data_IF_285455891108
#
_entry.id   IF_285455891108
#
_cell.length_a   1.000
_cell.length_b   1.000
_cell.length_c   1.000
_cell.angle_alpha   90.00
_cell.angle_beta   90.00
_cell.angle_gamma   90.00
#
_symmetry.space_group_name_H-M   'P 1'
#
loop_
_entity.id
_entity.type
_entity.pdbx_description
1 polymer ?
#
# COMPACT_ATOMS: atom_id res chain seq x y z
N UNK A 1 41.76 20.38 -9.41
CA UNK A 1 41.50 19.16 -8.89
C UNK A 1 41.17 18.37 -10.01
N UNK A 2 41.06 16.66 -9.86
CA UNK A 2 40.58 16.40 -10.91
C UNK A 2 38.76 16.16 -11.55
N UNK A 3 38.68 15.84 -12.78
CA UNK A 3 37.22 15.83 -13.08
C UNK A 3 36.15 14.67 -12.02
N UNK A 4 37.06 13.76 -11.66
CA UNK A 4 36.67 12.73 -10.96
C UNK A 4 36.69 13.27 -9.37
N UNK A 5 37.37 13.94 -8.99
CA UNK A 5 37.27 14.54 -7.05
C UNK A 5 36.17 15.22 -7.87
N UNK A 6 35.88 16.24 -8.58
CA UNK A 6 34.64 17.52 -8.86
C UNK A 6 33.12 16.49 -8.48
N UNK A 7 33.00 15.60 -9.40
CA UNK A 7 32.07 14.49 -9.54
C UNK A 7 31.50 14.03 -8.03
N UNK A 8 32.30 13.47 -7.72
CA UNK A 8 32.63 12.46 -6.23
C UNK A 8 31.90 13.57 -5.11
N UNK A 9 32.64 14.65 -5.16
CA UNK A 9 32.48 15.87 -4.30
C UNK A 9 30.98 16.12 -4.52
N UNK A 10 30.25 16.61 -5.52
CA UNK A 10 29.17 16.89 -6.50
C UNK A 10 27.94 15.75 -5.65
N UNK A 11 28.00 14.25 -6.24
CA UNK A 11 27.92 13.02 -6.18
C UNK A 11 27.55 12.99 -4.44
N UNK A 12 28.55 13.07 -3.42
CA UNK A 12 28.26 12.76 -2.27
C UNK A 12 27.40 14.28 -1.53
N UNK A 13 27.97 15.31 -1.74
CA UNK A 13 26.76 16.17 -1.17
C UNK A 13 25.69 16.57 -1.75
N UNK A 14 25.38 15.66 -2.89
CA UNK A 14 23.89 16.13 -3.51
C UNK A 14 23.56 14.70 -3.34
N UNK A 15 23.63 13.42 -2.40
CA UNK A 15 22.96 12.32 -1.73
C UNK A 15 22.75 12.53 -0.26
N UNK A 16 23.95 13.74 0.47
CA UNK A 16 23.72 13.62 1.62
C UNK A 16 22.68 15.04 2.24
N UNK A 17 22.28 16.21 0.66
CA UNK A 17 21.43 17.09 1.00
C UNK A 17 20.18 16.39 0.64
N UNK A 18 19.77 15.40 -0.29
CA UNK A 18 19.10 14.38 -0.62
C UNK A 18 18.27 13.74 0.84
N UNK A 19 18.95 12.77 1.08
CA UNK A 19 19.04 12.54 2.65
C UNK A 19 18.54 12.53 3.57
N UNK A 20 19.19 14.08 3.70
CA UNK A 20 18.72 15.05 4.83
C UNK A 20 17.78 15.64 4.91
N UNK A 21 17.17 16.60 3.51
CA UNK A 21 16.54 17.34 3.69
C UNK A 21 15.19 16.05 3.66
N UNK A 22 14.66 15.27 2.50
CA UNK A 22 13.98 14.19 3.11
C UNK A 22 13.60 13.29 4.31
N UNK A 23 14.67 13.41 5.32
CA UNK A 23 14.86 12.56 6.41
C UNK A 23 13.99 14.07 7.36
N UNK A 24 14.12 14.93 7.25
CA UNK A 24 13.88 16.37 8.13
C UNK A 24 12.30 16.63 7.61
N UNK A 25 12.04 16.31 6.63
CA UNK A 25 10.76 16.84 6.12
C UNK A 25 10.13 15.45 6.60
N UNK A 26 10.53 14.22 6.39
CA UNK A 26 9.72 13.25 6.82
C UNK A 26 9.39 13.55 8.17
N UNK A 27 10.78 13.54 9.25
CA UNK A 27 10.54 13.86 10.64
C UNK A 27 9.34 14.89 11.24
N UNK A 28 9.45 16.12 10.22
CA UNK A 28 8.44 17.30 10.50
C UNK A 28 6.92 16.21 10.03
N UNK A 29 6.49 16.05 8.79
CA UNK A 29 5.40 15.82 8.45
C UNK A 29 4.91 14.81 8.82
N UNK A 30 5.51 13.59 9.67
CA UNK A 30 4.87 11.88 9.91
C UNK A 30 4.19 12.60 11.30
N UNK A 31 4.80 13.64 12.18
CA UNK A 31 4.10 13.94 13.70
C UNK A 31 2.51 14.97 12.86
N UNK A 32 2.35 14.87 11.92
CA UNK A 32 1.13 15.60 11.23
C UNK A 32 -0.08 14.26 10.95
N UNK A 33 0.37 13.01 10.69
CA UNK A 33 -0.48 12.55 10.79
C UNK A 33 -1.16 11.59 12.30
N UNK A 34 -2.49 11.46 11.66
CA UNK A 34 -3.25 11.28 12.98
C UNK A 34 -3.01 10.10 13.15
N UNK A 35 -3.24 9.57 14.76
CA UNK A 35 -3.05 8.75 15.44
C UNK A 35 -4.01 7.96 15.79
N UNK A 36 -4.76 7.31 14.93
CA UNK A 36 -6.15 6.58 16.11
C UNK A 36 -6.15 5.51 16.87
N UNK A 37 -4.77 5.16 17.39
CA UNK A 37 -5.17 4.72 18.28
C UNK A 37 -5.28 5.50 19.89
N UNK A 38 -5.08 6.75 19.62
CA UNK A 38 -4.87 7.61 20.88
C UNK A 38 -6.29 7.98 21.38
N UNK A 39 -6.64 8.57 22.33
CA UNK A 39 -7.72 8.09 22.94
C UNK A 39 -8.51 9.13 22.54
N UNK A 40 -7.82 10.31 22.03
CA UNK A 40 -8.81 11.58 21.50
C UNK A 40 -9.59 11.25 20.03
N UNK A 41 -9.35 10.12 19.91
CA UNK A 41 -10.31 9.72 18.46
C UNK A 41 -11.38 7.89 18.90
N UNK A 42 -11.13 7.58 20.60
CA UNK A 42 -12.08 6.75 21.17
C UNK A 42 -13.38 7.68 20.53
N UNK A 43 -14.29 6.86 20.12
CA UNK A 43 -15.82 7.48 19.85
C UNK A 43 -17.03 6.81 21.08
N UNK A 44 -17.33 7.63 21.25
CA UNK A 44 -18.78 6.72 21.94
C UNK A 44 -20.00 6.24 21.61
N UNK A 45 -20.41 5.14 22.28
CA UNK A 45 -21.19 4.38 21.38
C UNK A 45 -22.79 4.87 20.95
N UNK A 46 -23.19 6.07 21.55
CA UNK A 46 -23.95 6.66 21.02
C UNK A 46 -23.87 7.53 19.97
N UNK A 47 -22.55 7.68 19.34
CA UNK A 47 -22.05 8.55 17.91
C UNK A 47 -23.05 8.06 17.25
N UNK A 48 -23.78 9.41 16.58
CA UNK A 48 -24.42 9.05 15.38
C UNK A 48 -23.24 8.81 13.81
N UNK A 49 -23.34 7.25 13.13
CA UNK A 49 -22.51 7.60 12.12
C UNK A 49 -23.46 7.02 10.84
N UNK A 50 -22.71 7.20 10.10
CA UNK A 50 -23.62 7.08 8.44
C UNK A 50 -23.46 5.45 8.14
N UNK A 51 -23.70 4.73 7.20
CA UNK A 51 -24.25 3.54 7.09
C UNK A 51 -22.74 3.23 6.03
N UNK A 52 -21.95 2.02 6.17
CA UNK A 52 -21.13 1.95 5.30
C UNK A 52 -21.41 0.19 4.73
N UNK A 53 -20.58 0.32 3.74
CA UNK A 53 -20.40 -0.95 3.17
C UNK A 53 -19.09 -1.53 2.86
N UNK A 54 -18.85 -2.46 3.77
CA UNK A 54 -17.67 -3.46 3.40
C UNK A 54 -17.33 -3.94 2.30
N UNK A 55 -16.71 -3.89 1.59
CA UNK A 55 -16.69 -5.22 0.33
C UNK A 55 -15.30 -5.46 0.10
N UNK A 56 -15.14 -6.40 0.34
CA UNK A 56 -13.73 -7.67 -0.04
C UNK A 56 -13.81 -8.56 -1.11
N UNK A 57 -13.02 -8.23 -1.87
CA UNK A 57 -12.59 -9.05 -2.89
C UNK A 57 -11.76 -10.48 -2.94
N UNK A 58 -12.11 -11.68 -2.77
CA UNK A 58 -11.44 -12.78 -2.69
C UNK A 58 -10.96 -13.34 -3.78
N UNK A 59 -9.88 -14.51 -3.80
CA UNK A 59 -9.93 -15.42 -5.16
C UNK A 59 -8.23 -15.87 -4.06
N UNK A 60 -8.43 -17.46 -3.73
CA UNK A 60 -7.41 -18.32 -3.18
C UNK A 60 -7.23 -17.76 -2.30
N UNK A 61 -8.23 -17.38 -1.19
CA UNK A 61 -7.35 -17.54 -0.26
C UNK A 61 -8.20 -18.16 1.22
N UNK A 62 -8.22 -19.50 0.72
CA UNK A 62 -8.90 -20.00 1.95
C UNK A 62 -7.99 -20.10 3.13
N UNK A 63 -6.73 -20.02 3.35
CA UNK A 63 -6.10 -19.51 4.39
C UNK A 63 -6.13 -18.47 5.17
N UNK A 64 -7.02 -17.85 4.73
CA UNK A 64 -6.92 -16.40 5.75
C UNK A 64 -8.33 -15.72 5.86
N UNK A 65 -9.50 -15.97 4.59
CA UNK A 65 -10.72 -15.65 4.47
C UNK A 65 -11.77 -15.65 5.60
N UNK A 66 -11.21 -16.74 6.75
CA UNK A 66 -11.91 -17.30 7.63
C UNK A 66 -11.87 -16.22 8.85
N UNK A 67 -10.79 -15.84 9.02
CA UNK A 67 -10.33 -14.72 10.40
C UNK A 67 -10.61 -13.75 9.59
N UNK A 68 -10.57 -13.25 8.33
CA UNK A 68 -10.88 -11.79 8.02
C UNK A 68 -11.78 -11.72 7.66
N UNK A 69 -13.12 -12.34 7.49
CA UNK A 69 -14.77 -12.13 7.86
C UNK A 69 -15.45 -12.28 8.71
N UNK A 70 -14.31 -12.91 10.12
CA UNK A 70 -14.94 -12.86 11.18
C UNK A 70 -14.57 -11.81 12.04
N UNK A 71 -13.44 -11.37 11.61
CA UNK A 71 -12.83 -10.16 12.35
C UNK A 71 -13.96 -8.52 11.81
N UNK A 72 -14.54 -9.10 10.29
CA UNK A 72 -15.08 -7.86 9.69
C UNK A 72 -16.19 -7.63 10.49
N UNK A 73 -17.03 -9.47 10.72
CA UNK A 73 -18.17 -9.80 11.36
C UNK A 73 -18.15 -9.14 12.99
N UNK A 74 -17.50 -8.95 13.91
CA UNK A 74 -17.08 -8.67 14.92
C UNK A 74 -17.05 -7.12 14.80
N UNK A 75 -16.95 -6.48 13.98
CA UNK A 75 -16.79 -4.81 14.01
C UNK A 75 -17.91 -4.50 14.79
N UNK A 76 -17.77 -3.22 15.84
CA UNK A 76 -18.40 -2.44 16.66
C UNK A 76 -18.65 -1.11 15.88
N UNK A 77 -19.92 -1.78 14.99
CA UNK A 77 -20.64 -0.48 13.95
C UNK A 77 -22.04 -0.53 14.05
N UNK A 78 -22.79 0.59 14.49
CA UNK A 78 -24.00 0.67 14.52
C UNK A 78 -25.19 0.01 13.12
N UNK A 79 -23.91 0.92 11.63
CA UNK A 79 -25.04 -0.13 11.13
C UNK A 79 -24.18 0.13 9.81
N UNK A 80 -24.15 -1.29 9.15
CA UNK A 80 -22.89 -1.79 8.47
C UNK A 80 -23.46 -2.92 7.73
N UNK A 81 -23.24 -3.04 6.28
CA UNK A 81 -23.19 -4.48 5.56
C UNK A 81 -21.92 -4.92 5.17
N UNK A 82 -21.63 -6.78 5.21
CA UNK A 82 -20.58 -6.97 4.49
C UNK A 82 -20.35 -7.65 3.19
N UNK A 83 -20.35 -7.10 1.97
CA UNK A 83 -20.09 -7.88 0.91
C UNK A 83 -18.96 -8.87 1.15
N UNK A 84 -18.50 -10.06 0.49
CA UNK A 84 -17.53 -10.43 0.07
C UNK A 84 -17.87 -11.33 -1.21
N UNK A 85 -17.08 -10.83 -2.19
CA UNK A 85 -17.23 -11.21 -4.07
C UNK A 85 -15.96 -12.58 -3.88
N UNK A 86 -16.32 -13.93 -3.97
CA UNK A 86 -15.79 -14.83 -4.36
C UNK A 86 -15.02 -14.61 -6.23
N UNK A 87 -13.87 -13.89 -6.59
CA UNK A 87 -13.57 -14.31 -7.73
C UNK A 87 -13.19 -15.42 -8.27
N UNK A 88 -14.14 -16.74 -8.78
CA UNK A 88 -13.59 -17.98 -9.47
C UNK A 88 -12.41 -18.34 -8.59
N UNK A 89 -12.12 -18.19 -7.23
CA UNK A 89 -12.00 -18.89 -6.18
C UNK A 89 -11.56 -20.81 -6.76
N UNK A 90 -10.44 -21.06 -6.82
CA UNK A 90 -9.96 -23.28 -7.39
C UNK A 90 -9.98 -23.73 -6.43
N UNK A 91 -9.76 -23.13 -4.97
CA UNK A 91 -9.39 -23.78 -3.70
C UNK A 91 -10.54 -23.44 -2.63
N UNK A 92 -10.95 -24.17 -0.85
CA UNK A 92 -11.63 -24.24 -0.47
C UNK A 92 -12.32 -22.72 0.02
N UNK A 93 -11.67 -21.23 -0.58
CA UNK A 93 -12.63 -19.93 -0.40
C UNK A 93 -13.76 -19.65 -0.85
N UNK A 94 -14.35 -20.68 -1.31
CA UNK A 94 -16.02 -20.35 -1.65
C UNK A 94 -16.83 -21.09 -0.55
N UNK A 95 -16.78 -22.75 -0.59
CA UNK A 95 -17.77 -23.08 0.55
C UNK A 95 -16.74 -22.48 1.62
N UNK A 96 -15.75 -22.15 2.28
CA UNK A 96 -15.87 -21.69 3.49
C UNK A 96 -16.60 -20.02 3.68
N UNK A 97 -17.10 -19.42 2.48
CA UNK A 97 -17.74 -17.98 2.47
C UNK A 97 -19.34 -18.78 2.36
N UNK A 98 -19.65 -19.68 1.97
CA UNK A 98 -20.97 -20.28 2.03
C UNK A 98 -21.09 -20.79 3.57
N UNK A 99 -20.25 -21.52 4.23
CA UNK A 99 -20.61 -21.60 5.84
C UNK A 99 -20.98 -20.88 6.38
N UNK A 100 -20.06 -19.42 6.60
CA UNK A 100 -19.77 -18.21 7.26
C UNK A 100 -21.32 -17.88 6.78
N UNK A 101 -21.71 -18.07 5.62
CA UNK A 101 -22.87 -17.13 5.48
C UNK A 101 -24.38 -18.00 5.44
N UNK A 102 -24.00 -19.28 5.38
CA UNK A 102 -25.14 -19.94 6.92
C UNK A 102 -25.05 -19.46 8.30
N UNK A 103 -23.93 -19.77 8.71
CA UNK A 103 -23.77 -19.18 10.14
C UNK A 103 -23.91 -17.61 10.83
N UNK A 104 -23.57 -16.54 9.67
CA UNK A 104 -23.99 -15.48 10.19
C UNK A 104 -25.54 -14.66 9.24
N UNK A 105 -25.68 -15.35 8.63
CA UNK A 105 -27.34 -14.92 7.68
C UNK A 105 -27.33 -13.53 7.00
N UNK A 106 -28.19 -12.76 7.52
CA UNK A 106 -28.60 -11.58 5.88
C UNK A 106 -26.90 -10.52 6.56
N UNK A 107 -26.34 -11.03 7.89
CA UNK A 107 -24.98 -9.99 8.01
C UNK A 107 -23.73 -10.26 7.16
N UNK A 108 -24.07 -11.32 6.01
CA UNK A 108 -22.76 -11.60 5.55
C UNK A 108 -23.63 -11.90 3.68
N UNK A 109 -23.40 -11.11 3.42
CA UNK A 109 -24.10 -11.02 1.56
C UNK A 109 -22.56 -11.87 1.03
N UNK A 110 -22.98 -12.81 0.33
CA UNK A 110 -21.77 -13.65 -0.79
C UNK A 110 -21.86 -13.71 -1.89
N UNK A 111 -21.32 -13.39 -2.84
CA UNK A 111 -21.57 -13.07 -4.34
C UNK A 111 -20.09 -13.99 -5.13
N UNK A 112 -20.81 -14.93 -5.76
CA UNK A 112 -20.11 -16.04 -6.35
C UNK A 112 -19.90 -15.30 -7.99
N UNK A 113 -18.54 -15.25 -8.29
CA UNK A 113 -18.17 -14.41 -9.62
C UNK A 113 -18.19 -15.80 -10.41
N UNK A 114 -18.66 -16.19 -11.74
CA UNK A 114 -18.61 -17.52 -12.52
C UNK A 114 -17.74 -17.16 -13.58
N UNK A 115 -17.71 -16.14 -14.44
CA UNK A 115 -16.75 -15.31 -15.53
C UNK A 115 -16.59 -14.04 -15.44
N UNK A 116 -15.27 -13.97 -15.46
CA UNK A 116 -14.44 -12.56 -15.89
C UNK A 116 -15.06 -11.66 -17.19
N UNK A 117 -15.94 -11.06 -17.28
CA UNK A 117 -16.19 -10.37 -18.32
C UNK A 117 -14.47 -9.61 -19.17
N UNK A 118 -14.84 -9.57 -20.54
CA UNK A 118 -13.79 -9.36 -21.16
C UNK A 118 -13.23 -7.22 -20.52
N UNK A 119 -11.55 -7.24 -20.76
CA UNK A 119 -11.09 -5.98 -20.60
C UNK A 119 -11.38 -5.34 -18.94
N UNK A 120 -11.15 -6.57 -18.06
CA UNK A 120 -11.42 -6.07 -16.47
C UNK A 120 -10.78 -7.17 -16.16
N UNK A 121 -9.95 -6.44 -14.88
CA UNK A 121 -9.29 -7.47 -13.84
C UNK A 121 -10.17 -8.17 -12.74
N UNK A 122 -9.92 -9.44 -12.43
CA UNK A 122 -10.35 -10.20 -11.39
C UNK A 122 -11.01 -9.30 -10.13
N UNK A 123 -9.76 -8.83 -9.29
CA UNK A 123 -10.56 -7.75 -8.33
C UNK A 123 -11.13 -6.62 -8.46
N UNK A 124 -10.16 -5.72 -9.75
CA UNK A 124 -11.24 -4.46 -9.87
C UNK A 124 -13.15 -4.65 -10.22
N UNK A 125 -12.61 -6.02 -11.08
CA UNK A 125 -14.55 -6.20 -11.04
C UNK A 125 -15.06 -6.79 -9.86
N UNK A 126 -14.72 -7.47 -9.21
CA UNK A 126 -15.24 -8.22 -8.13
C UNK A 126 -15.80 -6.51 -7.06
N UNK A 127 -14.34 -5.78 -7.09
CA UNK A 127 -14.75 -4.47 -6.05
C UNK A 127 -15.83 -3.79 -6.64
N UNK A 128 -15.77 -3.54 -8.10
CA UNK A 128 -17.30 -2.88 -8.92
C UNK A 128 -18.41 -3.45 -8.79
N UNK A 129 -18.49 -4.26 -8.88
CA UNK A 129 -19.63 -5.66 -9.08
C UNK A 129 -20.40 -5.11 -7.40
N UNK A 130 -19.43 -5.46 -5.96
CA UNK A 130 -19.95 -5.28 -4.90
C UNK A 130 -20.55 -4.05 -4.30
N UNK A 131 -19.70 -3.08 -4.97
CA UNK A 131 -20.26 -1.18 -4.94
C UNK A 131 -21.62 -1.65 -5.78
N UNK A 132 -21.73 -1.36 -6.79
CA UNK A 132 -22.84 -1.21 -7.65
C UNK A 132 -24.23 -1.96 -6.46
N UNK A 133 -24.12 -3.05 -5.85
CA UNK A 133 -24.74 -3.46 -5.24
C UNK A 133 -25.24 -3.31 -3.60
N UNK A 134 -23.88 -2.69 -3.40
CA UNK A 134 -24.14 -1.86 -1.88
C UNK A 134 -24.97 -0.66 -1.78
N UNK A 135 -25.22 -0.59 -0.58
CA UNK A 135 -26.22 0.60 -0.05
C UNK A 135 -25.82 1.60 1.11
N UNK A 136 -24.37 1.21 1.49
CA UNK A 136 -23.91 2.70 2.38
C UNK A 136 -23.38 3.80 1.80
N UNK A 137 -23.55 4.94 2.43
CA UNK A 137 -23.19 6.32 2.24
C UNK A 137 -21.64 5.98 1.90
N UNK A 138 -21.04 5.18 3.10
CA UNK A 138 -19.21 5.04 2.31
C UNK A 138 -19.06 3.63 1.98
N UNK A 139 -18.11 3.17 1.54
CA UNK A 139 -17.67 1.92 0.97
C UNK A 139 -15.71 1.52 2.02
N UNK A 140 -16.19 1.07 2.19
CA UNK A 140 -14.58 0.21 2.93
C UNK A 140 -14.51 -0.54 1.93
N UNK A 141 -13.28 -0.61 0.99
CA UNK A 141 -12.66 -1.55 0.17
C UNK A 141 -11.19 -2.25 1.23
N UNK A 142 -11.52 -3.41 1.46
CA UNK A 142 -10.64 -4.22 2.13
C UNK A 142 -9.95 -5.94 1.55
N UNK A 143 -8.80 -5.81 1.64
CA UNK A 143 -8.43 -7.40 1.30
C UNK A 143 -8.41 -8.30 2.04
N UNK A 144 -9.00 -9.60 1.33
CA UNK A 144 -9.38 -10.85 1.88
C UNK A 144 -8.61 -11.32 2.95
N UNK A 145 -7.39 -10.94 3.22
CA UNK A 145 -6.11 -11.48 4.13
C UNK A 145 -5.66 -10.73 5.45
N UNK A 146 -7.02 -9.87 5.71
CA UNK A 146 -6.50 -8.33 6.29
C UNK A 146 -7.67 -8.42 7.81
N UNK A 147 -6.92 -8.78 9.08
CA UNK A 147 -7.78 -8.59 9.92
C UNK A 147 -7.63 -7.53 10.93
N UNK A 148 -9.23 -6.88 11.13
CA UNK A 148 -9.97 -5.84 12.08
C UNK A 148 -10.07 -5.96 13.23
N UNK A 149 -9.90 -4.84 13.81
CA UNK A 149 -10.12 -4.81 15.27
C UNK A 149 -11.41 -4.53 15.51
N UNK A 150 -12.45 -4.60 16.36
CA UNK A 150 -13.79 -4.10 16.79
C UNK A 150 -13.94 -2.57 16.87
N UNK A 151 -13.64 -2.05 17.06
CA UNK A 151 -13.25 -0.19 16.74
C UNK A 151 -12.72 0.33 15.84
N UNK A 152 -12.03 -0.37 14.47
CA UNK A 152 -11.56 -0.11 13.07
C UNK A 152 -12.58 0.86 12.78
N UNK A 153 -13.72 0.27 12.31
CA UNK A 153 -14.62 1.34 11.44
C UNK A 153 -15.27 2.74 12.44
N UNK A 154 -15.32 2.63 13.56
CA UNK A 154 -15.92 3.46 14.54
C UNK A 154 -14.81 4.60 14.07
N UNK A 155 -13.98 4.69 14.37
CA UNK A 155 -12.68 5.45 14.56
C UNK A 155 -12.12 6.19 13.28
N UNK A 156 -12.31 5.07 12.56
CA UNK A 156 -11.88 5.24 10.99
C UNK A 156 -13.18 6.68 10.20
N UNK A 157 -14.00 6.40 10.55
CA UNK A 157 -15.30 6.76 10.13
C UNK A 157 -15.31 8.11 10.28
N UNK A 158 -15.27 8.71 11.98
CA UNK A 158 -15.51 9.21 12.95
C UNK A 158 -14.62 10.07 12.49
N UNK A 159 -13.20 10.03 12.34
CA UNK A 159 -12.00 10.85 11.92
C UNK A 159 -12.07 11.43 10.46
N UNK A 160 -12.73 10.47 9.31
CA UNK A 160 -13.15 10.61 8.31
C UNK A 160 -13.94 12.10 8.18
N UNK A 161 -15.02 11.82 8.84
CA UNK A 161 -16.31 12.79 9.02
C UNK A 161 -16.11 14.09 9.56
N UNK A 162 -14.91 13.77 10.80
CA UNK A 162 -14.24 15.10 11.43
C UNK A 162 -13.57 15.94 10.65
N UNK A 163 -12.91 15.15 9.85
CA UNK A 163 -12.07 16.05 8.55
C UNK A 163 -12.35 16.17 7.42
N UNK A 164 -13.81 16.08 7.37
CA UNK A 164 -14.09 16.53 6.00
C UNK A 164 -13.66 15.38 4.93
N UNK A 165 -13.24 14.44 4.87
CA UNK A 165 -12.25 13.60 4.21
C UNK A 165 -13.19 13.22 3.31
N UNK A 166 -12.96 13.05 1.70
CA UNK A 166 -13.93 12.13 0.48
C UNK A 166 -13.29 10.71 0.86
N UNK A 167 -12.11 10.53 1.30
CA UNK A 167 -11.23 9.99 1.08
C UNK A 167 -10.07 8.91 2.02
N UNK A 168 -10.05 7.81 2.86
CA UNK A 168 -9.07 8.10 3.89
C UNK A 168 -8.56 6.51 3.86
N UNK A 169 -7.42 6.68 3.83
CA UNK A 169 -6.16 5.10 4.22
C UNK A 169 -5.83 4.64 5.49
N UNK A 170 -6.58 4.29 6.44
CA UNK A 170 -5.76 3.74 7.66
C UNK A 170 -4.25 2.69 7.00
N UNK A 171 -3.32 3.20 7.75
CA UNK A 171 -2.08 2.40 7.76
C UNK A 171 -1.79 1.05 8.10
N UNK A 172 -1.67 -0.17 8.25
CA UNK A 172 -1.75 -1.34 8.29
C UNK A 172 -0.64 -1.70 9.51
N UNK A 173 -0.58 -2.80 10.62
CA UNK A 173 0.65 -2.98 11.69
C UNK A 173 0.63 -4.16 10.07
N UNK A 174 1.80 -4.54 9.87
CA UNK A 174 2.50 -5.43 8.93
C UNK A 174 3.36 -6.48 10.14
N UNK A 175 2.82 -7.68 10.07
CA UNK A 175 2.99 -8.68 10.84
C UNK A 175 4.64 -9.38 10.08
N UNK A 176 5.47 -9.46 10.98
CA UNK A 176 6.52 -9.41 10.09
C UNK A 176 7.27 -10.61 11.12
N UNK A 177 7.55 -11.68 10.88
CA UNK A 177 8.25 -12.93 11.91
C UNK A 177 9.29 -13.63 11.69
N UNK A 178 10.01 -13.60 10.49
CA UNK A 178 11.21 -13.66 9.61
C UNK A 178 12.37 -12.21 9.67
N UNK A 179 13.35 -12.50 9.51
CA UNK A 179 14.49 -11.79 9.29
C UNK A 179 14.84 -11.14 8.23
N UNK A 180 14.09 -12.45 7.03
CA UNK A 180 14.01 -11.73 5.54
C UNK A 180 13.11 -10.62 5.45
N UNK A 181 11.83 -10.93 6.65
CA UNK A 181 10.33 -10.02 6.41
C UNK A 181 10.63 -8.64 6.97
N UNK A 182 11.40 -8.69 8.05
CA UNK A 182 11.69 -7.60 8.86
C UNK A 182 12.71 -6.88 7.96
N UNK A 183 13.46 -7.01 6.91
CA UNK A 183 14.80 -6.25 6.19
C UNK A 183 13.93 -5.98 5.18
N UNK A 184 13.51 -6.71 4.27
CA UNK A 184 12.53 -6.16 3.11
C UNK A 184 11.45 -4.98 3.00
N UNK A 185 10.57 -5.33 4.36
CA UNK A 185 9.54 -4.75 4.45
C UNK A 185 9.94 -3.47 5.16
N UNK A 186 10.98 -3.27 5.65
CA UNK A 186 11.52 -1.80 6.49
C UNK A 186 11.90 -0.94 5.03
N UNK A 187 12.79 -1.67 4.54
CA UNK A 187 13.02 -1.20 3.22
C UNK A 187 12.04 -0.44 2.42
N UNK A 188 10.86 -1.69 1.92
CA UNK A 188 9.36 -0.88 1.78
C UNK A 188 9.34 0.42 1.97
N UNK A 189 8.70 0.28 3.27
CA UNK A 189 8.58 1.34 4.08
C UNK A 189 8.80 2.28 4.02
N UNK A 190 10.64 2.41 4.06
CA UNK A 190 11.47 3.65 4.05
C UNK A 190 11.38 3.92 2.40
N UNK A 191 11.49 3.42 1.50
CA UNK A 191 10.69 3.75 0.50
C UNK A 191 9.61 4.45 -0.16
N UNK A 192 8.46 3.74 0.65
CA UNK A 192 7.03 4.38 0.66
C UNK A 192 7.24 5.59 1.00
N UNK A 193 7.90 6.05 2.52
CA UNK A 193 7.67 7.23 3.15
C UNK A 193 8.08 8.92 2.21
N UNK A 194 9.59 7.95 1.44
CA UNK A 194 9.89 9.17 0.89
C UNK A 194 9.12 9.99 -0.91
N UNK A 195 8.39 8.64 -1.44
CA UNK A 195 8.30 8.23 -2.40
C UNK A 195 6.67 8.83 -2.70
N UNK A 196 5.92 8.39 -1.71
CA UNK A 196 4.67 9.02 -1.48
C UNK A 196 3.89 10.52 -0.48
N UNK A 197 5.38 10.43 0.65
CA UNK A 197 5.32 11.42 1.15
C UNK A 197 3.73 11.84 2.00
N UNK A 198 3.38 10.65 2.46
CA UNK A 198 1.83 10.83 3.23
C UNK A 198 1.50 11.65 3.95
N UNK A 199 2.37 12.59 4.41
CA UNK A 199 2.08 13.99 5.27
C UNK A 199 1.32 15.10 4.57
N UNK A 200 2.14 14.83 2.82
CA UNK A 200 1.53 15.64 2.29
C UNK A 200 -0.07 15.16 1.43
N UNK A 201 -0.30 13.57 1.54
CA UNK A 201 -1.76 13.85 0.77
C UNK A 201 -3.06 14.96 1.47
N UNK A 202 -3.12 15.20 2.76
CA UNK A 202 -3.64 16.49 3.07
C UNK A 202 -4.03 17.72 1.94
N UNK A 203 -2.35 18.23 2.00
CA UNK A 203 -2.74 19.01 1.29
C UNK A 203 -3.13 19.57 -0.66
N UNK A 204 -4.53 20.01 -0.29
CA UNK A 204 -5.06 19.90 -1.81
C UNK A 204 -4.08 20.48 -3.19
N UNK A 205 -3.10 20.74 -3.18
CA UNK A 205 -1.90 21.61 -3.66
C UNK A 205 -0.98 20.33 -4.09
N UNK A 206 -0.96 19.51 -3.33
CA UNK A 206 0.40 18.30 -3.59
C UNK A 206 -0.55 16.91 -4.49
N UNK A 207 0.43 16.74 -5.26
CA UNK A 207 -0.10 15.26 -5.95
C UNK A 207 0.56 14.15 -5.34
N UNK A 208 0.83 14.17 -4.17
CA UNK A 208 0.89 12.76 -3.71
C UNK A 208 -0.46 12.39 -2.99
N UNK A 209 -0.44 10.83 -3.25
CA UNK A 209 -1.53 10.00 -2.77
C UNK A 209 -1.50 9.03 -2.14
N UNK A 210 -1.64 8.66 -1.25
CA UNK A 210 -1.79 7.13 -1.33
C UNK A 210 -2.79 6.24 -0.93
N UNK A 211 -2.68 4.76 -1.63
CA UNK A 211 -3.79 3.67 -0.96
C UNK A 211 -2.91 2.74 -1.17
N UNK A 212 -3.83 2.05 -0.18
CA UNK A 212 -3.75 0.51 0.23
C UNK A 212 -5.09 -0.50 0.30
N UNK A 213 -4.56 -1.31 -0.37
CA UNK A 213 -5.94 -2.41 -0.19
C UNK A 213 -6.55 -2.75 1.03
N UNK A 214 -5.33 -2.53 1.82
CA UNK A 214 -6.53 -3.26 3.08
C UNK A 214 -7.16 -2.34 3.84
N UNK A 215 -7.14 -1.00 3.51
CA UNK A 215 -8.39 -0.37 3.91
C UNK A 215 -8.32 1.08 3.33
N UNK A 216 -9.10 1.17 2.32
CA UNK A 216 -9.59 2.55 1.42
C UNK A 216 -10.81 2.93 1.83
N UNK A 217 -11.17 4.02 2.62
CA UNK A 217 -12.53 4.13 3.32
C UNK A 217 -13.14 5.44 2.11
N UNK A 218 -14.06 5.39 1.55
CA UNK A 218 -14.33 6.48 0.15
C UNK A 218 -16.08 6.56 0.69
N UNK A 219 -16.37 8.20 0.11
CA UNK A 219 -17.34 8.00 0.26
C UNK A 219 -18.30 7.92 -1.29
N UNK A 220 -19.47 7.41 -1.45
CA UNK A 220 -19.91 6.77 -2.41
C UNK A 220 -20.11 7.94 -3.36
N UNK A 221 -20.52 8.93 -2.51
CA UNK A 221 -20.06 10.01 -3.48
C UNK A 221 -19.02 10.29 -4.91
N UNK A 222 -18.12 10.58 -4.07
CA UNK A 222 -16.65 10.46 -4.68
C UNK A 222 -16.14 9.23 -5.34
N UNK A 223 -16.70 7.66 -4.53
CA UNK A 223 -16.35 7.04 -5.86
C UNK A 223 -17.35 6.82 -6.95
N UNK A 224 -18.65 7.51 -6.88
CA UNK A 224 -18.61 8.27 -8.34
C UNK A 224 -18.36 8.82 -9.02
N UNK A 225 -18.30 10.13 -8.38
CA UNK A 225 -17.06 11.22 -9.46
C UNK A 225 -16.11 10.86 -9.74
N UNK A 226 -15.48 10.17 -9.44
CA UNK A 226 -14.07 9.50 -10.15
C UNK A 226 -14.31 8.49 -10.71
N UNK A 227 -15.38 8.14 -11.20
CA UNK A 227 -15.94 7.03 -12.54
C UNK A 227 -15.89 5.61 -11.77
N UNK A 228 -15.90 5.43 -10.71
CA UNK A 228 -15.90 4.06 -10.24
C UNK A 228 -14.87 2.98 -10.49
N UNK A 229 -14.82 1.69 -10.40
CA UNK A 229 -13.94 0.98 -10.51
C UNK A 229 -13.82 0.93 -12.13
N UNK A 230 -14.61 1.28 -12.60
CA UNK A 230 -15.30 1.16 -13.94
C UNK A 230 -14.16 2.10 -15.10
N UNK A 231 -13.73 2.96 -14.44
CA UNK A 231 -12.28 3.84 -15.06
C UNK A 231 -10.93 3.34 -14.69
N UNK A 232 -11.26 2.46 -13.84
CA UNK A 232 -9.40 2.05 -14.29
C UNK A 232 -9.89 -0.07 -13.90
N UNK A 233 -10.51 -0.45 -14.30
CA UNK A 233 -10.93 -1.90 -14.69
C UNK A 233 -9.66 -3.03 -14.74
N UNK A 234 -8.45 -1.94 -15.56
CA UNK A 234 -7.01 -2.75 -15.81
C UNK A 234 -6.41 -2.40 -15.11
N UNK A 235 -6.43 -1.73 -13.31
CA UNK A 235 -5.42 -1.17 -13.15
C UNK A 235 -4.78 -2.62 -11.97
N UNK A 236 -3.52 -2.78 -12.09
CA UNK A 236 -2.80 -3.94 -11.23
C UNK A 236 -2.48 -3.27 -10.21
N UNK A 237 -2.17 -2.16 -9.93
CA UNK A 237 -2.24 -1.01 -8.88
C UNK A 237 -3.49 -0.28 -8.15
N UNK A 238 -4.21 -0.91 -8.04
CA UNK A 238 -6.60 -0.57 -8.09
C UNK A 238 -6.08 0.52 -7.02
N UNK A 239 -5.39 -0.04 -5.46
CA UNK A 239 -5.31 1.34 -4.41
C UNK A 239 -4.98 2.47 -4.35
N UNK A 240 -3.76 2.33 -5.47
CA UNK A 240 -3.42 3.47 -5.64
C UNK A 240 -3.85 4.27 -6.90
N UNK A 241 -4.18 3.64 -7.50
CA UNK A 241 -5.08 4.39 -8.79
C UNK A 241 -6.38 4.94 -8.21
N UNK A 242 -6.62 4.40 -7.25
CA UNK A 242 -8.00 5.03 -6.75
C UNK A 242 -7.50 6.23 -5.72
N UNK A 243 -6.25 6.14 -5.32
CA UNK A 243 -6.11 7.30 -4.90
C UNK A 243 -5.57 8.52 -5.17
N UNK A 244 -5.20 8.10 -6.00
CA UNK A 244 -4.71 9.31 -7.30
C UNK A 244 -5.90 9.68 -7.76
N UNK A 245 -6.88 9.23 -7.91
CA UNK A 245 -7.83 9.58 -8.64
C UNK A 245 -8.93 10.42 -7.69
N UNK A 246 -9.10 10.13 -6.90
CA UNK A 246 -10.05 10.95 -5.43
C UNK A 246 -8.69 12.23 -5.31
N UNK A 247 -7.37 12.37 -5.81
CA UNK A 247 -6.61 13.37 -5.69
C UNK A 247 -6.48 14.72 -6.87
N UNK A 248 -6.71 13.26 -8.54
CA UNK A 248 -7.15 14.26 -9.48
C UNK A 248 -8.89 15.18 -9.71
N UNK A 249 -9.35 14.68 -8.73
CA UNK A 249 -10.60 14.91 -8.60
C UNK A 249 -10.59 16.54 -7.52
N UNK A 250 -9.82 16.24 -7.15
CA UNK A 250 -9.94 17.51 -5.97
C UNK A 250 -10.44 17.27 -4.54
N UNK A 251 -10.47 16.31 -4.44
CA UNK A 251 -11.34 15.59 -3.03
C UNK A 251 -10.18 15.22 -2.05
N UNK A 252 -10.89 15.91 -1.10
CA UNK A 252 -10.19 15.72 0.55
C UNK A 252 -9.58 13.97 0.90
N UNK A 253 -8.84 14.08 0.86
CA UNK A 253 -8.14 12.77 1.25
C UNK A 253 -6.89 13.09 2.53
N UNK A 254 -6.90 11.93 3.47
CA UNK A 254 -6.61 11.42 4.74
C UNK A 254 -5.88 9.91 4.76
N UNK A 255 -4.61 10.51 5.84
CA UNK A 255 -3.61 9.14 5.64
C UNK A 255 -4.13 9.03 7.24
N UNK A 256 -4.01 7.91 8.09
CA UNK A 256 -3.98 8.01 9.71
C UNK A 256 -3.44 6.87 9.58
N UNK A 257 -2.60 6.85 11.05
CA UNK A 257 -2.08 5.62 11.85
C UNK A 257 -2.85 5.01 12.66
N UNK A 258 -2.68 3.40 12.58
CA UNK A 258 -3.09 2.94 13.51
C UNK A 258 -2.81 1.56 14.07
N UNK A 259 -1.77 1.37 14.96
CA UNK A 259 -1.27 0.14 15.47
C UNK A 259 -1.99 -0.62 16.20
N UNK A 260 -2.08 -1.62 15.23
CA UNK A 260 -3.58 -3.09 16.12
C UNK A 260 -4.64 -3.19 15.63
N UNK A 261 -4.88 -1.51 14.60
CA UNK A 261 -6.49 -1.51 14.74
C UNK A 261 -6.71 -2.28 13.46
N UNK A 262 -5.98 -2.07 11.81
CA UNK A 262 -5.62 -3.20 11.24
C UNK A 262 -4.35 -3.76 11.41
N UNK A 263 -4.63 -5.55 10.73
CA UNK A 263 -3.42 -6.08 10.80
C UNK A 263 -3.12 -6.77 9.61
N UNK A 264 -2.16 -7.32 8.59
CA UNK A 264 -1.83 -7.80 7.79
C UNK A 264 -0.69 -8.62 7.67
N UNK A 265 -0.46 -10.23 7.53
CA UNK A 265 0.80 -10.34 6.93
C UNK A 265 0.95 -10.85 5.76
N UNK A 266 1.55 -9.72 4.91
CA UNK A 266 1.69 -9.62 3.64
C UNK A 266 2.42 -10.12 3.23
N UNK A 267 3.31 -11.06 3.43
CA UNK A 267 4.39 -12.05 2.56
C UNK A 267 5.19 -12.77 3.84
N UNK A 268 5.18 -13.52 3.21
CA UNK A 268 6.38 -15.20 4.21
C UNK A 268 7.55 -14.86 3.54
N UNK A 269 8.74 -15.12 4.33
CA UNK A 269 10.29 -14.62 3.45
C UNK A 269 10.55 -13.22 2.92
N UNK A 270 11.72 -12.78 2.97
CA UNK A 270 11.96 -11.71 1.69
C UNK A 270 11.21 -12.74 0.15
N UNK A 271 11.55 -13.74 0.12
CA UNK A 271 11.04 -14.22 -1.21
C UNK A 271 9.62 -14.06 -1.45
N UNK A 272 8.59 -14.20 -0.44
CA UNK A 272 7.29 -13.17 -0.67
C UNK A 272 6.67 -12.28 -0.94
N UNK A 273 8.04 -11.10 -0.09
CA UNK A 273 8.01 -10.34 -0.30
C UNK A 273 8.21 -9.60 -1.32
N UNK A 274 9.05 -10.34 -2.40
CA UNK A 274 9.78 -10.18 -3.69
C UNK A 274 8.71 -10.42 -4.83
N UNK A 275 8.10 -11.98 -4.61
CA UNK A 275 6.99 -12.00 -5.14
C UNK A 275 5.98 -11.26 -5.76
N UNK A 276 5.44 -10.95 -4.24
CA UNK A 276 4.06 -10.12 -4.31
C UNK A 276 4.68 -8.57 -4.81
N UNK A 277 5.54 -7.89 -4.87
CA UNK A 277 6.25 -6.81 -5.54
C UNK A 277 6.74 -6.96 -7.08
N UNK A 278 6.71 -8.69 -7.75
CA UNK A 278 7.40 -8.52 -8.65
C UNK A 278 5.47 -8.63 -9.88
N UNK A 279 5.02 -8.59 -8.99
CA UNK A 279 3.44 -8.09 -10.51
C UNK A 279 3.21 -6.69 -10.50
N UNK A 280 3.80 -5.80 -9.35
CA UNK A 280 3.25 -4.80 -9.17
C UNK A 280 4.50 -3.81 -10.18
N UNK A 281 5.69 -3.81 -9.63
CA UNK A 281 6.31 -2.83 -9.89
C UNK A 281 6.58 -2.35 -11.25
N UNK A 282 6.40 -3.29 -12.75
CA UNK A 282 6.32 -3.13 -14.31
C UNK A 282 5.35 -2.16 -14.13
N UNK A 283 4.13 -2.60 -13.77
CA UNK A 283 2.86 -1.46 -13.79
C UNK A 283 3.15 -0.50 -12.82
N UNK A 284 3.74 -0.51 -11.92
CA UNK A 284 3.88 0.84 -11.23
C UNK A 284 4.98 2.14 -12.16
N UNK A 285 5.79 1.44 -12.95
CA UNK A 285 6.67 1.96 -13.59
C UNK A 285 5.73 2.33 -15.21
N UNK A 286 4.74 1.92 -15.17
CA UNK A 286 4.02 1.84 -16.24
C UNK A 286 4.53 1.38 -17.89
N UNK A 287 4.89 0.23 -16.98
CA UNK A 287 5.03 -1.00 -18.19
C UNK A 287 5.77 0.01 -19.49
N UNK A 288 7.21 0.99 -18.90
CA UNK A 288 7.97 1.51 -19.60
C UNK A 288 9.14 1.38 -19.30
N UNK A 289 10.21 0.35 -19.94
CA UNK A 289 12.02 -0.19 -19.87
C UNK A 289 12.54 1.00 -19.30
N UNK A 290 13.02 2.01 -19.91
CA UNK A 290 13.24 3.06 -19.66
C UNK A 290 13.49 3.80 -18.00
N UNK A 291 11.93 3.54 -17.70
CA UNK A 291 11.81 4.03 -16.47
C UNK A 291 12.54 3.04 -15.50
N UNK A 292 11.99 1.81 -16.03
CA UNK A 292 12.53 0.62 -15.21
C UNK A 292 14.11 0.64 -14.81
N UNK A 293 14.96 0.78 -15.74
CA UNK A 293 16.18 1.18 -15.25
C UNK A 293 17.01 2.23 -15.10
N UNK A 294 16.39 3.50 -15.37
CA UNK A 294 16.34 4.55 -14.77
C UNK A 294 16.03 4.32 -12.61
N UNK A 295 15.19 3.88 -12.62
CA UNK A 295 14.78 3.78 -11.26
C UNK A 295 15.41 2.73 -10.50
N UNK A 296 16.32 1.70 -11.21
CA UNK A 296 16.89 0.60 -10.89
C UNK A 296 18.47 1.39 -10.49
N UNK A 297 18.80 2.06 -11.56
CA UNK A 297 20.31 2.75 -11.25
C UNK A 297 20.33 4.15 -10.13
N UNK A 298 19.20 5.02 -10.45
CA UNK A 298 18.98 6.11 -9.14
C UNK A 298 18.31 5.07 -7.52
N UNK A 299 17.83 4.07 -7.78
CA UNK A 299 18.05 3.08 -6.12
C UNK A 299 19.60 3.12 -5.81
N UNK A 300 20.21 2.06 -6.91
CA UNK A 300 21.55 1.76 -6.62
C UNK A 300 22.43 3.14 -5.88
N UNK A 301 22.22 3.93 -6.50
CA UNK A 301 22.84 5.14 -5.77
C UNK A 301 22.22 5.88 -4.92
N UNK A 302 20.68 5.99 -4.65
CA UNK A 302 20.63 6.43 -3.12
C UNK A 302 20.58 5.78 -2.17
N UNK A 303 20.47 4.35 -2.63
CA UNK A 303 20.55 3.06 -1.41
C UNK A 303 21.92 2.47 -0.93
N UNK A 304 23.21 2.40 -2.07
CA UNK A 304 24.35 2.24 -1.63
C UNK A 304 25.06 2.87 -1.57
N UNK A 305 24.87 4.20 -2.49
CA UNK A 305 25.55 5.24 -2.72
C UNK A 305 26.29 5.96 -1.46
N UNK A 306 25.16 5.96 0.19
CA UNK A 306 25.94 6.42 1.30
C UNK A 306 27.19 5.32 2.10
N UNK A 307 26.67 3.98 1.56
CA UNK A 307 27.58 3.28 2.30
C UNK A 307 28.65 2.99 1.66
N UNK A 308 28.53 2.89 0.09
CA UNK A 308 30.25 3.10 -0.58
C UNK A 308 31.09 4.33 -0.58
N UNK A 309 30.39 5.43 -0.52
CA UNK A 309 30.78 6.39 -0.43
C UNK A 309 31.41 7.08 0.99
N UNK A 310 30.81 6.29 1.75
CA UNK A 310 31.20 6.66 2.94
C UNK A 310 32.48 5.91 3.69
N UNK A 311 32.59 4.90 2.68
CA UNK A 311 33.63 3.50 3.20
C UNK A 311 35.04 4.08 2.15
N UNK A 312 34.69 4.41 1.12
CA UNK A 312 36.17 4.59 -0.38
C UNK A 312 35.85 5.92 -0.75
N UNK A 313 35.27 6.83 -0.46
CA UNK A 313 35.31 8.51 -0.86
C UNK A 313 36.37 9.03 0.37
N UNK A 314 37.21 10.28 -0.25
CA UNK A 314 37.94 11.09 0.42
C UNK A 314 37.32 12.79 0.71
N UNK A 315 38.07 12.91 1.77
CA UNK A 315 37.72 14.42 1.73
C UNK A 315 36.13 14.91 2.17
N UNK A 316 35.84 16.04 1.62
CA UNK A 316 34.22 16.26 1.38
C UNK A 316 33.15 15.69 0.99
N UNK A 317 33.76 14.98 -0.30
CA UNK A 317 32.75 13.78 -0.62
C UNK A 317 32.52 12.82 0.04
N UNK A 318 33.72 12.44 1.06
CA UNK A 318 32.84 11.30 2.16
C UNK A 318 31.95 12.01 3.16
N UNK A 319 32.29 13.17 3.50
CA UNK A 319 31.47 14.29 4.65
C UNK A 319 29.78 13.78 4.08
N UNK A 320 29.43 14.09 2.90
CA UNK A 320 28.14 14.61 2.02
C UNK A 320 27.56 13.11 2.27
N UNK A 321 28.47 11.61 2.19
CA UNK A 321 27.86 10.42 1.97
C UNK A 321 27.63 9.68 3.13
N UNK A 322 28.37 10.43 4.27
CA UNK A 322 28.32 10.11 5.47
C UNK A 322 26.86 10.96 6.65
N UNK A 323 26.28 12.24 5.93
CA UNK A 323 25.41 12.52 6.39
C UNK A 323 24.39 11.90 5.69
N UNK A 324 24.26 11.52 4.60
CA UNK A 324 23.42 11.10 4.00
C UNK A 324 23.12 9.08 4.97
N UNK A 325 24.33 8.39 5.05
CA UNK A 325 24.28 7.42 6.00
C UNK A 325 23.44 7.94 6.93
N UNK A 326 23.83 8.67 7.90
CA UNK A 326 23.18 8.84 8.92
C UNK A 326 21.92 9.45 9.08
N UNK A 327 21.23 9.95 7.83
CA UNK A 327 19.96 10.50 7.72
C UNK A 327 19.29 9.04 7.46
N UNK A 328 19.99 7.84 6.93
CA UNK A 328 19.11 6.48 6.90
C UNK A 328 19.29 5.72 8.05
N UNK A 329 20.29 5.92 8.66
CA UNK A 329 19.98 5.40 10.16
C UNK A 329 19.14 6.27 10.91
N UNK A 330 18.98 7.25 10.81
CA UNK A 330 17.49 8.33 11.77
C UNK A 330 16.76 7.82 10.89
N UNK A 331 16.11 7.74 10.05
CA UNK A 331 14.94 6.52 9.39
C UNK A 331 14.68 5.44 10.05
N UNK A 332 15.46 4.64 9.88
CA UNK A 332 15.76 3.49 10.80
C UNK A 332 14.81 3.51 12.33
N UNK A 333 15.50 4.12 12.91
CA UNK A 333 15.30 4.49 14.77
C UNK A 333 14.01 4.84 14.62
N UNK A 334 13.48 5.89 13.66
CA UNK A 334 12.10 6.73 13.97
C UNK A 334 11.00 5.58 13.47
N UNK A 335 11.39 5.05 12.55
CA UNK A 335 10.83 3.90 11.57
C UNK A 335 10.30 2.29 13.08
N UNK A 336 11.24 2.48 13.85
CA UNK A 336 11.97 1.20 14.83
C UNK A 336 10.65 1.64 15.82
N UNK A 337 10.49 2.60 16.09
CA UNK A 337 9.35 3.43 17.23
C UNK A 337 7.92 2.23 17.03
N UNK A 338 7.60 2.56 15.88
CA UNK A 338 6.35 2.57 15.33
C UNK A 338 6.02 0.89 14.90
N UNK A 339 7.09 -0.12 14.17
CA UNK A 339 7.29 -0.84 13.71
C UNK A 339 7.81 -2.33 14.91
N UNK A 340 8.16 -1.69 15.62
CA UNK A 340 9.29 -2.78 16.78
C UNK A 340 10.57 -3.14 16.13
N UNK A 341 10.84 -2.52 15.04
CA UNK A 341 12.10 -3.45 13.98
C UNK A 341 13.34 -2.34 14.89
N UNK A 342 14.02 -3.74 15.28
CA UNK A 342 15.35 -3.16 15.72
C UNK A 342 16.25 -2.39 15.00
N UNK A 343 16.75 -0.91 15.13
CA UNK A 343 17.98 -0.26 14.73
C UNK A 343 19.01 -0.82 13.60
N UNK A 344 19.16 -2.34 14.08
CA UNK A 344 20.34 -3.04 13.26
C UNK A 344 19.88 -3.56 12.29
N UNK A 345 18.83 -3.69 11.49
CA UNK A 345 17.97 -3.93 10.41
C UNK A 345 18.82 -3.13 9.70
N UNK A 346 18.91 -1.33 9.69
CA UNK A 346 19.78 -0.61 8.70
C UNK A 346 20.74 -1.17 8.29
N UNK A 347 21.75 -2.40 8.95
CA UNK A 347 23.03 -2.71 8.22
C UNK A 347 22.63 -3.90 7.00
N UNK A 348 21.15 -4.24 6.65
CA UNK A 348 20.67 -4.99 6.04
C UNK A 348 20.31 -4.09 4.59
N UNK A 349 19.76 -3.21 4.93
CA UNK A 349 19.74 -2.11 3.94
C UNK A 349 20.60 -2.23 2.57
N UNK A 350 21.52 -2.23 2.29
CA UNK A 350 22.21 -2.74 1.38
C UNK A 350 22.31 -3.75 0.42
N UNK A 351 21.75 -5.02 1.16
CA UNK A 351 20.93 -6.47 0.75
C UNK A 351 19.86 -6.40 0.27
N UNK A 352 18.94 -5.52 1.18
CA UNK A 352 17.37 -5.14 0.73
C UNK A 352 16.63 -4.28 -0.62
N UNK A 353 17.93 -3.46 -0.87
CA UNK A 353 17.92 -2.84 -1.89
C UNK A 353 18.53 -3.01 -3.36
N UNK A 354 19.48 -4.25 -2.73
CA UNK A 354 19.96 -4.92 -4.20
C UNK A 354 18.98 -6.00 -4.48
N UNK A 355 17.90 -6.58 -3.80
CA UNK A 355 17.17 -7.62 -3.60
C UNK A 355 15.98 -6.68 -4.31
N UNK A 356 15.80 -5.48 -4.27
CA UNK A 356 14.66 -5.08 -4.66
C UNK A 356 15.09 -4.34 -6.17
N UNK A 357 16.32 -4.07 -6.28
CA UNK A 357 16.54 -3.89 -7.95
C UNK A 357 16.21 -5.25 -8.69
N UNK A 358 16.44 -6.01 -8.07
CA UNK A 358 16.74 -7.58 -8.17
C UNK A 358 15.33 -7.83 -8.80
N UNK A 359 13.84 -7.27 -7.94
CA UNK A 359 12.64 -7.59 -8.03
C UNK A 359 12.09 -6.63 -9.49
N UNK A 360 12.72 -5.08 -9.34
CA UNK A 360 12.40 -4.42 -10.86
C UNK A 360 12.37 -5.15 -12.02
N UNK A 361 14.12 -5.49 -12.17
CA UNK A 361 14.19 -6.02 -13.58
C UNK A 361 13.43 -7.19 -13.52
N UNK A 362 13.46 -8.34 -12.76
CA UNK A 362 13.10 -9.10 -12.75
C UNK A 362 11.33 -9.44 -13.04
N UNK A 363 10.72 -8.47 -12.86
CA UNK A 363 8.74 -7.75 -12.93
C UNK A 363 9.11 -7.25 -13.86
N UNK A 364 9.81 -6.14 -14.78
CA UNK A 364 10.44 -5.90 -15.84
C UNK A 364 10.41 -7.25 -17.37
N UNK A 365 11.38 -8.04 -16.87
CA UNK A 365 11.94 -9.27 -17.96
C UNK A 365 11.29 -10.60 -17.75
N UNK A 366 10.02 -10.65 -16.93
CA UNK A 366 9.06 -11.42 -16.71
C UNK A 366 7.72 -11.21 -17.52
N UNK A 367 7.66 -9.53 -17.20
CA UNK A 367 6.40 -8.94 -18.04
C UNK A 367 6.52 -8.97 -19.79
N UNK A 368 7.69 -8.67 -19.98
CA UNK A 368 8.02 -7.96 -21.48
C UNK A 368 8.48 -9.12 -22.06
N UNK A 369 9.29 -10.33 -21.71
CA UNK A 369 9.51 -12.28 -21.86
C UNK A 369 7.67 -12.43 -21.95
N UNK A 370 7.00 -12.78 -21.69
CA UNK A 370 6.10 -13.27 -21.12
C UNK A 370 4.68 -12.36 -22.48
N UNK A 371 5.36 -11.17 -22.43
CA UNK A 371 4.18 -10.49 -23.66
C UNK A 371 2.69 -9.82 -22.62
N UNK A 372 2.95 -9.84 -21.42
CA UNK A 372 2.29 -9.90 -20.09
C UNK A 372 2.26 -9.74 -18.78
N UNK A 373 1.15 -10.26 -18.19
CA UNK A 373 1.25 -10.41 -16.47
C UNK A 373 0.18 -11.15 -16.37
N UNK A 374 0.93 -12.56 -15.89
CA UNK A 374 -0.23 -13.60 -15.04
C UNK A 374 -0.26 -13.04 -13.67
N UNK A 375 -1.84 -12.92 -13.84
CA UNK A 375 -1.90 -12.56 -12.18
C UNK A 375 -3.37 -13.56 -11.26
N UNK A 376 -3.48 -14.06 -10.45
CA UNK A 376 -4.57 -14.46 -9.97
C UNK A 376 -5.05 -15.76 -10.80
N UNK A 377 -4.03 -16.48 -11.41
CA UNK A 377 -4.53 -17.46 -13.07
C UNK A 377 -4.57 -17.03 -14.46
N UNK A 378 -5.15 -15.76 -13.92
CA UNK A 378 -5.25 -15.20 -15.53
C UNK A 378 -4.40 -14.56 -16.50
N UNK A 379 -4.09 -14.49 -17.45
CA UNK A 379 -3.21 -13.76 -18.45
C UNK A 379 -3.76 -12.93 -18.57
N UNK A 380 -2.84 -11.27 -18.82
CA UNK A 380 -3.28 -10.21 -19.23
C UNK A 380 -2.21 -9.95 -20.42
N UNK A 381 -2.70 -9.60 -20.92
CA UNK A 381 -1.77 -8.83 -22.15
C UNK A 381 -1.20 -7.48 -21.90
N UNK A 382 0.15 -7.02 -22.50
CA UNK A 382 1.10 -6.38 -22.00
C UNK A 382 -0.16 -5.13 -22.55
N UNK A 383 -0.43 -4.86 -24.24
CA UNK A 383 -1.00 -4.43 -25.08
C UNK A 383 -2.42 -4.29 -24.21
N UNK A 384 -3.13 -4.91 -23.56
CA UNK A 384 -4.78 -4.76 -22.56
C UNK A 384 -4.39 -3.84 -21.63
N UNK A 385 -3.33 -4.29 -20.65
CA UNK A 385 -2.89 -3.40 -19.48
C UNK A 385 -2.62 -1.89 -19.52
N UNK A 386 -1.85 -1.26 -20.94
CA UNK A 386 -0.59 -0.12 -21.42
C UNK A 386 -2.68 0.69 -22.13
N UNK A 387 -3.39 -0.09 -22.88
CA UNK A 387 -4.70 0.71 -23.14
C UNK A 387 -5.34 1.62 -21.93
N UNK A 388 -5.36 0.31 -20.92
CA UNK A 388 -6.89 0.49 -19.89
C UNK A 388 -6.54 0.75 -18.74
N UNK A 389 -4.85 1.03 -18.39
CA UNK A 389 -4.34 0.53 -16.78
C UNK A 389 -4.28 2.23 -16.52
#
# INVERSE_FOLDING_TARGET
>A
MSAWHTLNLLAGAGLGAIWLLQTLAAAWGMRQIADLTQPEYAVAPETKLPRVSIIVPARNEEAMIEAAVRSLLAIDYPDYELVVVDDRSEDSTGAILDRLKAEFGERLAVVHVRELPSGWLGKTHAMWMAAEAATGDWFLFSDADVVHSPDALRRAVHYAAHEQAAFMVLLPTVQMESVGERMMISFVQSMLIFAHRPWKVRDPKARDAVGMGVFNLLRREAYRKIGTYQSMRMSVVDDMRLAEKVKQAGLASRVAFGEGIVTIRWAVGAGGVMRNLTKNFFAYLRYNLGFALLASLGMLWLHLGPWLGTAFAAGWARAGYAVALGSLFAVYAAMGKRTKIGIGYVLLHPAASLLMVFTILRSTALTLGRGGVLWRGTFYTLAELKRNG
#
